data_IF_915203683448
#
_entry.id   IF_915203683448
#
_cell.length_a   1.000
_cell.length_b   1.000
_cell.length_c   1.000
_cell.angle_alpha   90.00
_cell.angle_beta   90.00
_cell.angle_gamma   90.00
#
_symmetry.space_group_name_H-M   'P 1'
#
loop_
_entity.id
_entity.type
_entity.pdbx_description
1 polymer ?
#
# COMPACT_ATOMS: atom_id res chain seq x y z
N UNK A 1 -6.91 7.74 16.58
CA UNK A 1 -5.53 6.73 16.28
C UNK A 1 -5.70 6.43 14.86
N UNK A 2 -6.28 5.09 14.39
CA UNK A 2 -6.29 4.55 13.25
C UNK A 2 -6.94 5.38 12.33
N UNK A 3 -8.07 6.12 12.40
CA UNK A 3 -8.56 7.18 11.28
C UNK A 3 -7.03 8.64 11.19
N UNK A 4 -6.29 8.57 11.97
CA UNK A 4 -5.05 9.56 11.89
C UNK A 4 -4.68 9.17 10.80
N UNK A 5 -4.13 8.13 11.08
CA UNK A 5 -3.42 7.47 9.95
C UNK A 5 -4.15 6.63 8.93
N UNK A 6 -5.29 6.66 8.37
CA UNK A 6 -5.74 6.90 6.99
C UNK A 6 -5.34 7.99 6.47
N UNK A 7 -5.75 9.59 7.34
CA UNK A 7 -5.65 10.69 7.20
C UNK A 7 -4.45 10.96 6.64
N UNK A 8 -3.53 11.04 7.14
CA UNK A 8 -2.13 11.30 7.17
C UNK A 8 -1.48 10.44 5.65
N UNK A 9 -2.18 9.01 5.67
CA UNK A 9 -1.83 8.07 4.40
C UNK A 9 -2.46 9.28 3.24
N UNK A 10 -3.86 9.61 3.34
CA UNK A 10 -4.44 10.07 2.36
C UNK A 10 -3.68 11.21 1.42
N UNK A 11 -3.21 11.79 2.42
CA UNK A 11 -2.96 13.47 2.60
C UNK A 11 -1.20 12.85 1.89
N UNK A 12 -0.72 12.04 2.21
CA UNK A 12 0.85 11.80 2.05
C UNK A 12 0.54 10.98 0.21
N UNK A 13 -0.56 10.62 -0.05
CA UNK A 13 -0.84 9.86 -1.49
C UNK A 13 -1.81 11.02 -2.30
N UNK A 14 -2.29 11.99 -2.12
CA UNK A 14 -2.72 12.96 -2.61
C UNK A 14 -1.28 14.25 -3.32
N UNK A 15 -0.28 13.88 -2.42
CA UNK A 15 0.95 14.57 -3.50
C UNK A 15 1.30 13.53 -4.50
N UNK A 16 1.09 12.45 -4.43
CA UNK A 16 1.61 11.69 -5.35
C UNK A 16 0.59 11.83 -6.66
N UNK A 17 -0.75 12.47 -6.33
CA UNK A 17 -1.89 12.31 -7.17
C UNK A 17 -1.46 13.20 -8.96
N UNK A 18 -0.56 14.13 -8.64
CA UNK A 18 -0.54 15.51 -9.02
C UNK A 18 0.57 14.65 -10.33
N UNK A 19 1.30 13.80 -9.63
CA UNK A 19 2.92 13.43 -10.38
C UNK A 19 2.21 12.16 -11.19
N UNK A 20 1.45 11.14 -10.82
CA UNK A 20 0.89 9.66 -11.39
C UNK A 20 -0.59 9.75 -12.38
N UNK A 21 -1.17 11.21 -11.53
CA UNK A 21 -2.94 11.26 -12.87
C UNK A 21 -3.53 9.91 -12.07
N UNK A 22 -3.22 9.07 -10.95
CA UNK A 22 -4.47 8.68 -10.80
C UNK A 22 -4.63 8.55 -9.08
N UNK A 23 -5.90 8.52 -9.41
CA UNK A 23 -6.78 8.57 -7.83
C UNK A 23 -6.20 8.02 -6.92
N UNK A 24 -6.81 8.40 -5.50
CA UNK A 24 -6.37 7.64 -4.30
C UNK A 24 -6.99 6.77 -3.98
N UNK A 25 -7.09 5.45 -3.23
CA UNK A 25 -7.34 4.18 -2.99
C UNK A 25 -8.08 4.96 -1.57
N UNK A 26 -9.06 4.17 -1.28
CA UNK A 26 -9.55 4.08 0.19
C UNK A 26 -8.89 3.52 1.08
N UNK A 27 -8.13 4.20 1.70
CA UNK A 27 -7.54 3.88 3.07
C UNK A 27 -8.10 2.92 4.12
N UNK A 28 -7.62 1.56 4.65
CA UNK A 28 -8.82 1.34 5.77
C UNK A 28 -7.15 0.98 7.17
N UNK A 29 -7.07 1.68 7.85
CA UNK A 29 -5.99 1.40 9.29
C UNK A 29 -6.83 0.21 9.94
N UNK A 30 -5.53 -0.37 10.00
CA UNK A 30 -6.31 -1.55 11.13
C UNK A 30 -5.13 -1.79 12.13
N UNK A 31 -5.38 -3.12 12.98
CA UNK A 31 -4.59 -3.59 14.29
C UNK A 31 -3.89 -5.02 14.17
N UNK A 32 -5.03 -5.06 12.84
CA UNK A 32 -4.88 -7.09 12.70
C UNK A 32 -4.19 -6.99 11.68
N UNK A 33 -3.51 -8.44 11.46
CA UNK A 33 -2.29 -8.85 11.40
C UNK A 33 -2.64 -8.75 9.84
N UNK A 34 -2.72 -8.76 8.56
CA UNK A 34 -3.16 -8.49 7.33
C UNK A 34 -2.10 -8.95 6.19
N UNK A 35 -1.77 -9.58 5.39
CA UNK A 35 -0.91 -10.02 4.14
C UNK A 35 -1.47 -9.82 3.00
N UNK A 36 -0.52 -9.68 2.06
CA UNK A 36 -1.07 -10.05 0.98
C UNK A 36 -1.06 -11.94 0.53
N UNK A 37 0.28 -12.41 1.23
CA UNK A 37 0.09 -13.62 0.92
C UNK A 37 0.72 -14.19 2.18
N UNK A 38 0.58 -15.35 2.74
CA UNK A 38 1.22 -15.86 4.06
C UNK A 38 2.85 -15.94 4.21
N UNK A 39 3.37 -15.97 2.79
CA UNK A 39 4.93 -15.19 2.77
C UNK A 39 5.27 -14.02 2.51
N UNK A 40 4.30 -13.12 2.02
CA UNK A 40 4.34 -11.91 2.72
C UNK A 40 4.94 -11.18 3.79
N UNK A 41 6.08 -10.22 3.61
CA UNK A 41 6.58 -9.34 4.85
C UNK A 41 5.69 -7.71 4.70
N UNK A 42 4.77 -8.08 3.51
CA UNK A 42 4.05 -6.34 2.93
C UNK A 42 2.91 -6.11 4.42
N UNK A 43 3.25 -5.59 5.33
CA UNK A 43 2.36 -5.04 6.87
C UNK A 43 0.81 -4.46 5.81
N UNK A 44 0.51 -5.31 5.14
CA UNK A 44 -1.20 -4.73 4.23
C UNK A 44 -1.01 -5.57 3.24
N UNK A 45 -2.59 -5.27 2.60
CA UNK A 45 -3.20 -5.54 1.54
C UNK A 45 -4.17 -4.59 0.64
N UNK A 46 -3.82 -4.58 -1.18
CA UNK A 46 -4.74 -4.26 -1.75
C UNK A 46 -5.91 -5.03 -2.07
N UNK A 47 -6.82 -4.37 -1.88
CA UNK A 47 -7.95 -5.08 -2.18
C UNK A 47 -8.83 -4.06 -4.33
N UNK A 48 -8.15 -4.83 -4.93
CA UNK A 48 -8.42 -4.16 -6.28
C UNK A 48 -9.73 -4.23 -6.92
N UNK A 49 -10.49 -5.25 -6.40
CA UNK A 49 -11.86 -4.53 -6.82
C UNK A 49 -13.10 -3.60 -6.08
N UNK A 50 -12.17 -3.20 -5.13
CA UNK A 50 -13.39 -2.18 -4.03
C UNK A 50 -12.21 -0.95 -4.12
N UNK A 51 -10.78 -0.81 -4.42
CA UNK A 51 -10.03 0.13 -4.77
C UNK A 51 -9.75 0.48 -3.22
N UNK A 52 -8.98 -0.60 -2.38
CA UNK A 52 -8.53 -0.41 -0.96
C UNK A 52 -7.05 -0.70 -0.50
N UNK A 53 -6.72 0.17 -0.19
CA UNK A 53 -5.74 -0.41 0.94
C UNK A 53 -6.01 -0.82 2.54
N UNK A 54 -5.79 -2.29 2.94
CA UNK A 54 -5.68 -2.13 4.07
C UNK A 54 -4.43 -2.46 4.62
N UNK A 55 -4.49 -1.01 5.59
CA UNK A 55 -2.75 -1.03 6.08
C UNK A 55 -2.67 -1.19 7.67
N UNK A 56 -1.69 -2.19 8.13
CA UNK A 56 -1.43 -2.55 9.45
C UNK A 56 -1.04 -0.94 10.24
N UNK A 57 -1.19 -0.84 11.50
CA UNK A 57 -0.53 0.34 11.97
C UNK A 57 0.84 -0.33 12.33
N UNK A 58 1.26 -1.05 11.84
CA UNK A 58 3.02 -0.90 12.13
C UNK A 58 3.70 -1.23 10.55
N UNK A 59 2.72 -0.93 9.66
CA UNK A 59 2.95 -1.26 8.10
C UNK A 59 4.20 0.24 8.05
N UNK A 60 5.11 0.06 7.40
CA UNK A 60 6.22 0.95 7.38
C UNK A 60 5.98 1.47 6.10
N UNK A 61 7.04 2.86 5.88
CA UNK A 61 6.54 3.99 4.06
C UNK A 61 6.78 2.95 3.29
N UNK A 62 7.90 1.51 3.06
CA UNK A 62 8.47 0.57 2.09
C UNK A 62 6.97 -0.09 1.58
N UNK A 63 6.12 -0.33 2.97
CA UNK A 63 4.86 -1.27 2.22
C UNK A 63 3.59 -0.67 2.24
N UNK A 64 3.45 0.86 2.30
CA UNK A 64 2.37 1.80 1.88
C UNK A 64 2.79 1.72 0.06
N UNK A 65 4.03 2.07 -0.36
CA UNK A 65 4.49 2.51 -1.39
C UNK A 65 4.08 1.29 -2.42
N UNK A 66 4.97 0.02 -1.76
CA UNK A 66 4.49 -1.34 -2.39
C UNK A 66 2.86 -1.18 -2.53
N UNK A 67 1.74 -1.43 -2.01
CA UNK A 67 0.31 -1.20 -1.81
C UNK A 67 0.17 -0.56 -2.82
N UNK A 68 0.20 0.95 -2.59
CA UNK A 68 0.24 1.96 -3.51
C UNK A 68 0.31 1.86 -5.24
N UNK A 69 1.59 0.91 -5.02
CA UNK A 69 1.82 0.48 -6.48
C UNK A 69 1.09 -0.19 -7.52
N UNK A 70 0.57 -1.84 -6.81
CA UNK A 70 -0.25 -2.26 -6.84
C UNK A 70 -2.10 -1.56 -7.45
N UNK A 71 -1.93 -0.38 -6.51
CA UNK A 71 -3.42 0.48 -6.67
C UNK A 71 -3.15 0.86 -8.14
N UNK A 72 -2.10 1.43 -8.49
CA UNK A 72 -1.42 2.58 -9.49
C UNK A 72 -1.95 0.77 -10.84
N UNK A 73 -0.74 0.46 -10.48
CA UNK A 73 -1.05 -1.20 -11.66
C UNK A 73 -2.38 -2.02 -12.02
N UNK A 74 -3.38 -1.38 -10.95
CA UNK A 74 -4.84 -2.12 -11.38
C UNK A 74 -5.34 -1.27 -12.18
N UNK A 75 -5.23 0.41 -11.65
CA UNK A 75 -5.58 1.14 -12.35
C UNK A 75 -5.51 1.65 -14.23
N UNK A 76 -3.68 0.89 -13.78
CA UNK A 76 -3.44 0.89 -15.37
C UNK A 76 -4.08 0.06 -16.62
N UNK A 77 -4.41 -0.98 -16.32
CA UNK A 77 -4.39 -2.24 -16.72
C UNK A 77 -5.99 -2.19 -16.84
N UNK A 78 -6.71 -1.34 -15.82
CA UNK A 78 -8.12 -2.31 -15.45
C UNK A 78 -7.98 -3.11 -14.68
N UNK A 79 -9.23 -3.13 -13.89
CA UNK A 79 -9.42 -3.93 -12.51
C UNK A 79 -9.36 -5.24 -12.67
N UNK A 80 -10.62 -5.71 -13.58
CA UNK A 80 -10.80 -7.07 -13.81
C UNK A 80 -9.49 -7.67 -14.48
N UNK A 81 -8.57 -6.78 -15.20
CA UNK A 81 -7.94 -7.86 -16.20
C UNK A 81 -6.54 -7.63 -14.64
N UNK A 82 -6.68 -6.93 -13.82
CA UNK A 82 -5.23 -6.96 -12.87
C UNK A 82 -5.74 -7.86 -12.18
N UNK A 83 -7.08 -8.66 -11.42
CA UNK A 83 -7.24 -9.55 -10.88
C UNK A 83 -7.10 -11.16 -11.37
N UNK A 84 -7.11 -10.94 -12.83
CA UNK A 84 -7.30 -12.41 -13.77
C UNK A 84 -5.87 -12.22 -14.05
N UNK A 85 -4.78 -11.87 -14.10
CA UNK A 85 -3.52 -12.11 -13.78
C UNK A 85 -2.97 -12.31 -11.84
N UNK A 86 -3.49 -12.08 -11.14
CA UNK A 86 -3.29 -12.14 -9.98
C UNK A 86 -3.77 -13.05 -9.84
N UNK A 87 -4.89 -13.91 -9.88
CA UNK A 87 -5.20 -14.89 -9.87
C UNK A 87 -4.55 -16.10 -10.89
N UNK A 88 -3.89 -15.74 -11.59
CA UNK A 88 -3.35 -16.38 -12.64
C UNK A 88 -2.15 -17.32 -11.99
N UNK A 89 -1.20 -16.10 -11.72
CA UNK A 89 0.24 -15.90 -11.06
C UNK A 89 0.33 -16.41 -9.95
N UNK A 90 -1.18 -16.05 -8.76
CA UNK A 90 -1.21 -16.76 -7.67
C UNK A 90 -1.48 -18.79 -7.52
N UNK A 91 -2.08 -18.73 -8.58
CA UNK A 91 -2.44 -20.37 -8.87
C UNK A 91 -0.98 -21.29 -9.33
N UNK A 92 0.33 -20.33 -10.14
CA UNK A 92 1.35 -20.98 -10.64
C UNK A 92 2.71 -21.17 -9.77
N UNK A 93 2.63 -19.53 -9.38
CA UNK A 93 3.77 -18.88 -9.13
C UNK A 93 4.20 -19.05 -6.81
N UNK A 94 5.08 -18.91 -6.64
CA UNK A 94 5.00 -18.65 -5.48
C UNK A 94 5.45 -17.00 -5.58
N UNK A 95 4.94 -16.31 -4.32
CA UNK A 95 4.76 -14.86 -4.30
C UNK A 95 5.63 -14.15 -4.49
N UNK A 96 6.94 -14.31 -4.11
CA UNK A 96 8.24 -13.79 -5.01
C UNK A 96 8.51 -13.78 -6.14
N UNK A 97 7.83 -14.19 -7.23
CA UNK A 97 7.72 -14.92 -8.52
C UNK A 97 6.54 -13.88 -9.50
N UNK A 98 5.70 -13.76 -8.47
CA UNK A 98 4.57 -13.50 -9.58
C UNK A 98 4.68 -11.85 -10.33
N UNK A 99 4.55 -12.30 -11.29
CA UNK A 99 4.77 -10.81 -11.97
C UNK A 99 4.20 -9.59 -12.01
N UNK A 100 3.23 -9.16 -11.35
CA UNK A 100 2.70 -7.95 -10.66
C UNK A 100 3.29 -8.07 -9.39
N UNK A 101 3.88 -8.79 -8.58
CA UNK A 101 4.87 -8.19 -7.70
C UNK A 101 6.26 -7.82 -7.75
N UNK A 102 7.00 -8.49 -8.63
CA UNK A 102 8.11 -8.05 -9.20
C UNK A 102 7.95 -6.48 -9.94
N UNK A 103 6.67 -6.11 -10.75
CA UNK A 103 6.49 -5.46 -11.27
C UNK A 103 5.74 -3.62 -10.47
N UNK A 104 5.63 -4.32 -9.31
CA UNK A 104 5.12 -3.46 -7.81
C UNK A 104 6.50 -2.58 -7.31
N UNK A 105 7.61 -3.95 -7.27
CA UNK A 105 8.92 -3.35 -6.53
C UNK A 105 9.27 -2.34 -7.46
N UNK A 106 9.32 -2.34 -8.89
CA UNK A 106 9.91 -1.92 -9.42
C UNK A 106 9.20 -0.54 -9.56
N UNK A 107 8.30 -0.18 -9.66
CA UNK A 107 7.10 1.07 -9.72
C UNK A 107 7.10 1.67 -8.16
N UNK A 108 7.56 0.95 -6.86
CA UNK A 108 7.92 1.38 -5.58
C UNK A 108 8.92 2.43 -5.71
N UNK A 109 9.96 1.31 -6.44
CA UNK A 109 11.18 2.46 -6.51
C UNK A 109 11.10 4.00 -7.12
N UNK A 110 10.59 3.86 -8.47
CA UNK A 110 9.95 4.91 -8.78
C UNK A 110 9.01 6.15 -7.94
N UNK A 111 7.84 5.56 -7.37
CA UNK A 111 7.13 6.54 -6.64
C UNK A 111 7.71 7.05 -5.68
N UNK A 112 8.87 6.16 -5.22
CA UNK A 112 9.66 6.60 -3.83
C UNK A 112 10.36 8.06 -3.99
N UNK A 113 10.86 8.23 -5.65
CA UNK A 113 11.48 9.35 -6.06
C UNK A 113 10.33 10.23 -6.02
N UNK A 114 9.29 10.16 -6.17
CA UNK A 114 7.67 11.15 -6.74
C UNK A 114 7.57 11.61 -5.39
N UNK A 115 7.83 11.03 -3.67
CA UNK A 115 7.35 11.43 -2.78
C UNK A 115 7.52 13.13 -2.66
N UNK A 116 6.48 13.95 -2.06
CA UNK A 116 6.74 15.07 -1.35
C UNK A 116 7.69 14.67 0.27
N UNK A 117 9.03 15.08 0.30
CA UNK A 117 10.02 14.58 1.63
C UNK A 117 9.29 15.11 2.63
N UNK A 118 8.68 16.01 2.83
CA UNK A 118 8.10 16.99 4.16
C UNK A 118 6.16 16.49 4.39
N UNK A 119 5.49 15.43 3.75
CA UNK A 119 4.86 14.93 3.77
C UNK A 119 5.30 13.46 4.24
N UNK A 120 6.29 12.67 3.93
CA UNK A 120 6.99 11.41 4.15
C UNK A 120 7.09 11.53 5.21
N UNK A 121 7.88 12.80 5.68
CA UNK A 121 8.06 13.04 7.11
C UNK A 121 6.78 12.73 8.06
N UNK A 122 6.12 13.81 7.21
CA UNK A 122 5.02 13.80 8.58
C UNK A 122 3.81 12.58 8.76
N UNK A 123 3.82 11.87 7.74
CA UNK A 123 3.28 10.34 7.67
C UNK A 123 4.30 9.56 8.85
N UNK A 124 5.36 9.65 8.50
CA UNK A 124 6.30 8.77 9.64
C UNK A 124 6.32 9.26 11.04
N UNK A 125 5.96 9.91 11.12
CA UNK A 125 6.07 10.49 12.70
C UNK A 125 4.50 10.36 12.48
N UNK A 126 3.59 10.43 12.30
CA UNK A 126 2.22 9.87 12.53
C UNK A 126 2.11 8.43 12.98
N UNK A 127 2.43 7.93 11.65
CA UNK A 127 2.66 6.57 12.29
C UNK A 127 3.47 6.08 13.60
N UNK A 128 4.51 6.73 13.85
CA UNK A 128 5.26 6.17 15.01
C UNK A 128 4.46 6.37 16.19
N UNK A 129 4.22 7.41 16.25
CA UNK A 129 3.11 8.13 17.56
C UNK A 129 2.19 6.84 17.75
N UNK A 130 1.51 6.44 16.66
CA UNK A 130 0.16 5.54 16.95
C UNK A 130 0.79 4.13 16.47
N UNK A 131 2.03 3.30 16.39
CA UNK A 131 2.38 2.64 16.59
C UNK A 131 2.73 2.04 18.10
N UNK A 132 3.49 3.51 18.99
CA UNK A 132 4.02 3.56 20.30
C UNK A 132 2.94 3.50 20.83
N UNK A 133 1.80 3.71 20.43
CA UNK A 133 0.39 4.34 21.39
C UNK A 133 -0.55 3.09 21.54
N UNK A 134 -0.16 1.96 20.38
CA UNK A 134 -1.23 0.44 20.14
C UNK A 134 -0.27 -0.23 20.24
N UNK A 135 1.52 -0.12 21.10
CA UNK A 135 2.12 -1.66 21.15
C UNK A 135 1.83 -0.74 23.12
N UNK A 136 1.30 0.34 23.65
CA UNK A 136 1.04 0.01 25.26
C UNK A 136 -0.28 -0.16 25.27
N UNK A 137 -0.86 -0.79 24.85
CA UNK A 137 -2.37 -1.14 24.70
C UNK A 137 -2.43 -2.83 24.90
N UNK A 138 -1.80 -3.39 23.58
CA UNK A 138 -1.34 -4.87 23.10
C UNK A 138 -0.45 -5.53 24.35
#
# INVERSE_FOLDING_TARGET
MLRDLETATYELLDSLKEKTGIGNPRILATMNKILEDPESKVMGKYYPSSSVIALNYGAELPDLIHLYSHHIQAYRLGQDKYEILANEDEARLPWVMRRLEIDAMRLATTITQLLDQKAAIEWEHTRRSISKSLEQIS
#
